data_IF_040742364603
#
_entry.id   IF_040742364603
#
_cell.length_a   1.000
_cell.length_b   1.000
_cell.length_c   1.000
_cell.angle_alpha   90.00
_cell.angle_beta   90.00
_cell.angle_gamma   90.00
#
_symmetry.space_group_name_H-M   'P 1'
#
loop_
_entity.id
_entity.type
_entity.pdbx_description
1 polymer ?
#
# COMPACT_ATOMS: atom_id res chain seq x y z
N UNK A 1 16.11 29.13 -2.45
CA UNK A 1 17.03 28.44 -3.79
C UNK A 1 16.16 27.81 -4.27
N UNK A 2 15.43 27.46 -5.53
CA UNK A 2 14.74 26.77 -6.31
C UNK A 2 16.01 25.36 -6.46
N UNK A 3 15.93 24.35 -6.34
CA UNK A 3 16.65 23.67 -7.10
C UNK A 3 16.64 23.27 -8.59
N UNK A 4 17.07 23.66 -8.95
CA UNK A 4 17.46 23.46 -10.93
C UNK A 4 17.29 21.93 -11.13
N UNK A 5 15.95 21.46 -11.30
CA UNK A 5 16.13 19.90 -11.80
C UNK A 5 16.53 19.99 -13.61
N UNK A 6 17.31 18.98 -14.01
CA UNK A 6 17.63 18.86 -15.24
C UNK A 6 15.73 18.60 -15.97
N UNK A 7 15.94 19.58 -16.88
CA UNK A 7 14.77 19.36 -17.83
C UNK A 7 14.83 18.13 -18.87
N UNK A 8 15.76 17.63 -18.63
CA UNK A 8 15.31 15.96 -19.58
C UNK A 8 16.92 15.46 -19.04
N UNK A 9 16.61 14.03 -19.25
CA UNK A 9 17.78 12.87 -18.75
C UNK A 9 17.69 11.42 -20.07
N UNK A 10 18.51 11.81 -20.67
CA UNK A 10 18.29 10.95 -22.49
C UNK A 10 17.02 11.29 -22.76
N UNK A 11 16.31 10.45 -23.23
CA UNK A 11 14.91 10.60 -24.01
C UNK A 11 13.94 10.87 -23.06
N UNK A 12 13.72 11.39 -22.10
CA UNK A 12 12.92 11.60 -20.58
C UNK A 12 13.10 13.15 -20.54
N UNK A 13 11.62 13.66 -20.47
CA UNK A 13 10.99 14.74 -20.67
C UNK A 13 10.89 15.23 -18.67
N UNK A 14 11.59 15.58 -18.00
CA UNK A 14 11.59 15.40 -16.38
C UNK A 14 10.36 16.80 -16.24
N UNK A 15 8.76 16.23 -15.11
CA UNK A 15 7.92 17.01 -15.06
C UNK A 15 8.05 17.32 -13.48
N UNK A 16 8.74 16.85 -12.48
CA UNK A 16 8.46 16.75 -11.37
C UNK A 16 9.73 16.57 -10.66
N UNK A 17 9.86 16.56 -9.02
CA UNK A 17 10.77 16.45 -8.51
C UNK A 17 10.32 15.60 -7.51
N UNK A 18 10.25 14.27 -7.05
CA UNK A 18 9.57 13.32 -6.00
C UNK A 18 9.87 13.44 -4.98
N UNK A 19 11.48 13.44 -4.94
CA UNK A 19 11.96 13.60 -3.84
C UNK A 19 13.42 12.04 -3.90
N UNK A 20 13.92 12.36 -2.91
CA UNK A 20 15.31 11.16 -2.77
C UNK A 20 16.35 11.80 -1.91
N UNK A 21 17.33 10.59 -1.49
CA UNK A 21 18.67 11.10 -0.69
C UNK A 21 19.63 10.72 -1.33
N UNK A 22 20.53 9.76 -1.27
CA UNK A 22 21.34 9.24 -2.29
C UNK A 22 21.23 8.76 -3.59
N UNK A 23 19.80 8.57 -4.65
CA UNK A 23 19.19 8.78 -5.31
C UNK A 23 18.21 9.65 -5.50
N UNK A 24 17.98 10.45 -6.50
CA UNK A 24 17.17 11.43 -6.79
C UNK A 24 15.71 10.31 -7.64
N UNK A 25 14.80 11.08 -7.38
CA UNK A 25 13.56 10.41 -8.20
C UNK A 25 12.65 11.54 -8.65
N UNK A 26 12.57 10.89 -10.22
CA UNK A 26 11.36 12.21 -10.98
C UNK A 26 10.11 11.71 -11.38
N UNK A 27 9.64 12.51 -11.87
CA UNK A 27 8.25 12.03 -12.51
C UNK A 27 8.82 12.74 -13.96
N UNK A 28 9.11 11.89 -14.92
CA UNK A 28 8.73 12.11 -16.49
C UNK A 28 8.21 11.83 -17.85
N UNK A 29 8.36 12.07 -18.82
CA UNK A 29 7.47 11.27 -19.74
C UNK A 29 8.76 11.13 -20.79
N UNK A 30 8.23 9.52 -21.40
CA UNK A 30 9.14 9.23 -22.47
C UNK A 30 8.63 10.16 -23.59
N UNK A 31 9.81 10.41 -24.09
CA UNK A 31 9.23 11.35 -25.16
C UNK A 31 9.18 10.96 -26.74
N UNK A 32 9.59 9.35 -26.70
CA UNK A 32 9.37 8.29 -27.56
C UNK A 32 7.61 7.22 -27.48
N UNK A 33 7.28 7.23 -26.49
CA UNK A 33 6.30 6.31 -26.19
C UNK A 33 4.62 6.93 -25.81
N UNK A 34 5.36 8.19 -25.09
CA UNK A 34 4.03 9.19 -24.89
C UNK A 34 3.41 9.09 -23.49
N UNK A 35 4.39 7.90 -22.62
CA UNK A 35 4.03 7.64 -21.49
C UNK A 35 4.66 8.11 -20.12
N UNK A 36 3.89 8.05 -18.92
CA UNK A 36 4.64 8.87 -17.66
C UNK A 36 5.27 7.65 -17.04
N UNK A 37 6.58 7.99 -16.80
CA UNK A 37 7.46 7.12 -16.07
C UNK A 37 8.04 7.62 -14.66
N UNK A 38 9.05 6.53 -13.41
CA UNK A 38 9.95 7.21 -12.55
C UNK A 38 11.27 7.00 -13.18
N UNK A 39 11.82 8.21 -12.87
CA UNK A 39 13.42 8.25 -13.04
C UNK A 39 14.09 8.44 -11.67
N UNK A 40 14.78 7.31 -11.47
CA UNK A 40 15.74 7.14 -9.91
C UNK A 40 16.77 7.34 -10.78
N UNK A 41 17.47 8.34 -10.03
CA UNK A 41 19.12 8.92 -10.76
C UNK A 41 20.06 8.54 -9.43
N UNK A 42 21.16 8.34 -9.72
CA UNK A 42 22.06 8.13 -8.77
C UNK A 42 22.51 9.85 -8.20
N UNK A 43 22.59 10.45 -7.14
CA UNK A 43 22.73 11.43 -7.00
C UNK A 43 24.14 11.90 -6.95
N UNK A 44 24.96 13.03 -7.57
CA UNK A 44 25.88 13.69 -8.15
C UNK A 44 27.24 13.45 -6.78
N UNK A 45 26.78 13.29 -5.15
CA UNK A 45 27.39 12.70 -4.26
C UNK A 45 28.01 11.83 -4.09
N UNK A 46 26.96 10.58 -4.86
CA UNK A 46 27.30 8.94 -4.50
C UNK A 46 27.49 8.68 -6.29
N UNK A 47 27.69 9.21 -7.36
CA UNK A 47 28.09 9.00 -8.95
C UNK A 47 29.29 8.97 -8.51
N UNK A 48 30.40 9.89 -8.17
CA UNK A 48 31.71 9.32 -7.90
C UNK A 48 32.15 8.02 -6.87
N UNK A 49 31.24 7.76 -6.42
CA UNK A 49 31.85 6.22 -5.84
C UNK A 49 31.31 5.18 -6.22
N UNK A 50 32.46 4.38 -6.61
CA UNK A 50 32.44 3.65 -7.61
C UNK A 50 31.70 2.08 -7.11
N UNK A 51 31.52 1.92 -5.49
CA UNK A 51 30.71 0.74 -5.15
C UNK A 51 28.94 1.19 -5.00
N UNK A 52 28.72 2.52 -5.17
CA UNK A 52 27.54 2.77 -5.06
C UNK A 52 26.79 2.74 -6.06
N UNK A 53 27.55 3.06 -7.35
CA UNK A 53 27.72 2.76 -8.76
C UNK A 53 27.39 1.50 -9.14
N UNK A 54 28.25 0.43 -8.20
CA UNK A 54 28.00 -0.85 -8.75
C UNK A 54 26.82 -1.60 -8.26
N UNK A 55 26.34 -1.16 -6.77
CA UNK A 55 25.31 -1.32 -6.06
C UNK A 55 23.81 -1.11 -6.83
N UNK A 56 23.68 0.55 -7.06
CA UNK A 56 23.38 0.48 -8.20
C UNK A 56 22.42 0.20 -9.19
N UNK A 57 23.74 -0.46 -9.87
CA UNK A 57 23.45 -1.30 -11.10
C UNK A 57 22.76 -2.70 -10.71
N UNK A 58 23.43 -2.90 -9.47
CA UNK A 58 22.89 -4.38 -9.36
C UNK A 58 21.23 -4.59 -9.04
N UNK A 59 21.14 -3.50 -8.02
CA UNK A 59 19.53 -3.41 -8.21
C UNK A 59 18.47 -2.91 -9.34
N UNK A 60 19.29 -2.24 -9.96
CA UNK A 60 18.61 -2.68 -11.42
C UNK A 60 18.28 -4.03 -12.03
N UNK A 61 19.12 -4.51 -12.33
CA UNK A 61 19.63 -5.92 -12.82
C UNK A 61 18.41 -6.57 -12.37
N UNK A 62 18.47 -6.62 -10.77
CA UNK A 62 17.62 -7.67 -10.20
C UNK A 62 16.22 -6.95 -10.20
N UNK A 63 15.85 -6.15 -9.87
CA UNK A 63 14.76 -5.52 -10.32
C UNK A 63 14.17 -5.95 -11.86
N UNK A 64 14.92 -5.58 -12.62
CA UNK A 64 14.72 -6.02 -14.35
C UNK A 64 14.45 -7.51 -14.26
N UNK A 65 15.08 -8.31 -13.55
CA UNK A 65 14.48 -9.95 -14.09
C UNK A 65 13.05 -9.98 -13.05
N UNK A 66 12.66 -9.35 -12.45
CA UNK A 66 11.29 -9.36 -11.99
C UNK A 66 10.07 -9.02 -12.33
N UNK A 67 9.31 -9.86 -12.55
CA UNK A 67 7.81 -9.24 -13.00
C UNK A 67 6.87 -10.42 -12.13
N UNK A 68 5.94 -9.05 -11.63
CA UNK A 68 4.90 -9.26 -11.00
C UNK A 68 4.22 -8.51 -10.90
N UNK A 69 2.71 -8.46 -10.10
CA UNK A 69 1.80 -7.17 -10.40
C UNK A 69 1.92 -6.20 -8.99
N UNK A 70 2.31 -6.81 -8.19
CA UNK A 70 2.27 -6.09 -7.04
C UNK A 70 3.75 -5.80 -6.55
N UNK A 71 5.26 -5.53 -7.65
CA UNK A 71 6.23 -5.38 -7.76
C UNK A 71 6.34 -4.35 -8.72
N UNK A 72 7.61 -3.09 -8.47
CA UNK A 72 7.90 -2.18 -8.99
C UNK A 72 8.22 -2.34 -10.63
N UNK A 73 7.69 -2.20 -12.05
CA UNK A 73 8.39 -2.66 -13.37
C UNK A 73 9.14 -1.79 -13.39
N UNK A 74 10.49 -2.41 -14.03
CA UNK A 74 11.68 -1.27 -14.05
C UNK A 74 11.33 -1.34 -15.61
N UNK A 75 11.73 -0.50 -16.98
CA UNK A 75 11.55 -0.33 -17.86
C UNK A 75 12.28 -0.26 -18.55
N UNK A 76 13.82 0.39 -18.09
CA UNK A 76 14.84 0.86 -18.77
C UNK A 76 15.69 1.13 -17.80
N UNK A 77 17.44 1.47 -18.41
CA UNK A 77 18.41 1.86 -17.13
C UNK A 77 19.28 2.17 -18.51
N UNK A 78 20.12 3.49 -17.88
CA UNK A 78 20.63 3.89 -18.74
C UNK A 78 21.96 4.76 -18.06
N UNK A 79 22.59 5.70 -19.08
CA UNK A 79 23.83 7.00 -17.83
C UNK A 79 23.90 7.74 -19.04
N UNK A 80 23.80 9.23 -18.11
CA UNK A 80 23.69 10.48 -18.87
C UNK A 80 24.57 11.37 -17.95
N UNK A 81 25.75 11.72 -18.37
CA UNK A 81 26.94 12.78 -17.56
C UNK A 81 27.48 11.80 -16.85
N UNK A 82 27.73 10.50 -16.99
CA UNK A 82 28.11 10.06 -15.93
C UNK A 82 27.83 9.38 -14.68
N UNK A 83 26.26 9.45 -14.53
CA UNK A 83 25.18 9.38 -13.90
C UNK A 83 24.47 8.21 -13.89
N UNK A 84 24.26 7.11 -13.85
CA UNK A 84 23.25 5.93 -13.93
C UNK A 84 21.62 5.86 -13.56
N UNK A 85 21.06 6.07 -14.50
CA UNK A 85 19.26 6.25 -13.54
C UNK A 85 18.63 4.86 -14.35
N UNK A 86 17.80 4.45 -13.68
CA UNK A 86 16.66 4.02 -13.79
C UNK A 86 15.47 4.37 -13.87
N UNK A 87 14.99 3.73 -14.94
CA UNK A 87 13.37 4.08 -15.72
C UNK A 87 12.13 3.17 -14.87
N UNK A 88 11.12 3.31 -14.54
CA UNK A 88 10.39 2.69 -13.63
C UNK A 88 9.03 3.08 -13.69
N UNK A 89 7.78 2.07 -13.91
CA UNK A 89 6.13 2.71 -13.46
C UNK A 89 6.56 3.87 -12.68
N UNK A 90 5.75 4.38 -12.94
CA UNK A 90 5.19 5.74 -12.82
C UNK A 90 3.88 5.19 -12.07
N UNK A 91 4.29 5.50 -10.18
CA UNK A 91 2.83 4.83 -9.85
C UNK A 91 2.18 6.52 -8.90
N UNK A 92 0.75 6.09 -9.35
CA UNK A 92 -0.19 7.23 -8.64
C UNK A 92 -0.42 6.35 -7.45
N UNK A 93 -1.16 7.69 -6.61
CA UNK A 93 -0.57 7.49 -4.97
C UNK A 93 -0.18 8.07 -4.01
N UNK A 94 0.60 7.00 -3.05
CA UNK A 94 1.42 7.72 -2.08
C UNK A 94 2.21 6.21 -1.20
N UNK A 95 3.27 6.41 -0.93
CA UNK A 95 3.88 5.42 0.49
C UNK A 95 3.13 4.81 1.23
N UNK A 96 2.86 3.54 1.60
CA UNK A 96 1.98 3.26 2.71
C UNK A 96 2.60 3.82 3.62
N UNK A 97 3.81 4.56 4.36
CA UNK A 97 4.22 5.14 5.19
C UNK A 97 3.20 6.36 5.50
N UNK A 98 3.09 7.14 3.97
CA UNK A 98 2.15 8.46 3.84
C UNK A 98 0.82 7.80 4.18
N UNK A 99 0.16 6.52 3.76
CA UNK A 99 -1.05 6.31 3.88
C UNK A 99 -1.44 5.73 5.72
N UNK A 100 -0.34 5.34 6.26
CA UNK A 100 -0.42 4.78 7.74
C UNK A 100 -0.56 6.18 8.28
N UNK A 101 0.45 7.17 8.35
CA UNK A 101 0.36 8.39 9.14
C UNK A 101 -1.15 9.29 8.71
N UNK A 102 -1.47 9.42 7.64
CA UNK A 102 -2.77 10.12 7.01
C UNK A 102 -4.04 9.15 7.42
N UNK A 103 -4.08 8.00 7.92
CA UNK A 103 -4.90 6.97 8.64
C UNK A 103 -5.78 6.84 7.31
N UNK A 104 -5.16 6.91 6.13
CA UNK A 104 -5.74 6.58 4.60
C UNK A 104 -5.70 4.94 4.05
N UNK A 105 -5.52 4.08 5.08
CA UNK A 105 -5.22 2.46 4.46
C UNK A 105 -6.53 1.86 4.97
N UNK A 106 -7.26 2.40 5.09
CA UNK A 106 -9.00 1.45 4.69
C UNK A 106 -9.48 1.10 6.23
N UNK A 107 -10.25 0.05 6.11
CA UNK A 107 -10.76 -0.74 6.96
C UNK A 107 -9.51 -1.85 7.31
N UNK A 108 -10.29 -2.83 8.34
CA UNK A 108 -9.37 -3.97 8.58
C UNK A 108 -9.39 -4.78 7.32
N UNK A 109 -10.28 -5.07 6.59
CA UNK A 109 -10.41 -6.25 5.44
C UNK A 109 -8.99 -5.33 4.10
N UNK A 110 -9.28 -4.18 3.80
CA UNK A 110 -8.61 -3.45 3.28
C UNK A 110 -7.15 -3.12 3.29
N UNK A 111 -7.20 -3.26 4.83
CA UNK A 111 -5.08 -3.39 5.24
C UNK A 111 -4.76 -4.65 5.27
N UNK A 112 -5.57 -5.40 5.37
CA UNK A 112 -5.02 -7.24 5.40
C UNK A 112 -5.61 -7.33 3.96
N UNK A 113 -5.81 -6.96 2.72
CA UNK A 113 -5.55 -7.15 1.49
C UNK A 113 -4.22 -6.10 0.85
N UNK A 114 -3.77 -4.85 1.24
CA UNK A 114 -2.60 -4.49 1.07
C UNK A 114 -1.56 -5.67 1.58
N UNK A 115 -1.33 -5.93 2.95
CA UNK A 115 -0.78 -6.49 3.38
C UNK A 115 -0.25 -8.23 2.49
N UNK A 116 -1.71 -8.60 2.06
CA UNK A 116 -1.41 -9.80 1.43
C UNK A 116 -0.86 -9.64 -0.18
N UNK A 117 -1.08 -8.21 -0.61
CA UNK A 117 -0.25 -8.17 -2.18
C UNK A 117 1.23 -8.22 -1.67
N UNK A 118 1.62 -7.34 -0.71
CA UNK A 118 3.12 -7.68 -0.26
C UNK A 118 3.38 -8.83 -0.04
N UNK A 119 2.88 -9.16 0.66
CA UNK A 119 3.56 -10.71 1.28
C UNK A 119 3.51 -11.85 -0.24
N UNK A 120 2.41 -11.93 -0.94
CA UNK A 120 2.41 -12.36 -2.24
C UNK A 120 3.92 -11.78 -3.20
N UNK A 121 3.52 -10.31 -3.16
CA UNK A 121 5.32 -9.76 -3.87
C UNK A 121 6.68 -10.60 -3.29
N UNK A 122 7.06 -11.15 -1.83
CA UNK A 122 7.72 -11.16 -1.02
C UNK A 122 7.96 -13.04 -1.15
N UNK A 123 7.00 -13.08 -1.42
CA UNK A 123 6.92 -14.70 -1.48
C UNK A 123 7.22 -14.86 -2.71
N UNK A 124 6.93 -14.47 -4.17
CA UNK A 124 7.88 -14.77 -5.25
C UNK A 124 9.23 -14.08 -5.96
N UNK A 125 9.49 -12.87 -5.14
CA UNK A 125 11.21 -13.23 -5.07
C UNK A 125 12.14 -14.17 -4.10
N UNK A 126 11.33 -14.39 -3.25
CA UNK A 126 11.94 -15.67 -2.44
C UNK A 126 12.30 -17.05 -2.74
N UNK A 127 10.48 -17.26 -4.42
CA UNK A 127 11.05 -18.50 -5.03
C UNK A 127 12.38 -18.57 -6.28
N UNK A 128 12.64 -17.30 -6.75
CA UNK A 128 13.78 -16.43 -7.30
C UNK A 128 15.58 -16.11 -6.19
N UNK A 129 15.25 -16.93 -5.18
CA UNK A 129 16.44 -16.66 -4.31
C UNK A 129 17.00 -15.31 -3.85
N UNK A 130 15.92 -14.68 -3.86
CA UNK A 130 16.41 -13.39 -3.46
C UNK A 130 15.96 -12.74 -1.71
N UNK A 131 16.34 -12.12 -1.26
CA UNK A 131 15.58 -11.84 -0.12
C UNK A 131 15.71 -10.34 0.25
N UNK A 132 14.94 -9.90 0.22
CA UNK A 132 14.31 -7.90 0.11
C UNK A 132 15.37 -6.89 1.30
N UNK A 133 15.44 -7.49 2.50
CA UNK A 133 16.26 -6.93 3.67
C UNK A 133 15.88 -5.62 3.92
N UNK A 134 15.17 -5.35 3.08
CA UNK A 134 14.32 -3.42 3.50
C UNK A 134 12.90 -3.53 3.05
N UNK A 135 11.93 -4.13 3.92
CA UNK A 135 11.03 -4.53 4.23
C UNK A 135 10.07 -3.45 4.71
N UNK A 136 9.15 -2.09 4.67
CA UNK A 136 9.01 -1.48 5.21
C UNK A 136 7.94 -0.27 4.70
N UNK A 137 7.00 0.60 5.05
CA UNK A 137 6.14 0.89 4.87
C UNK A 137 6.68 1.91 3.37
N UNK A 138 7.35 2.50 3.46
CA UNK A 138 8.50 3.68 2.27
C UNK A 138 8.94 3.18 1.25
N UNK A 139 8.86 1.57 1.79
CA UNK A 139 9.06 0.82 0.17
C UNK A 139 7.86 0.28 -0.34
N UNK A 140 6.80 0.53 -0.07
CA UNK A 140 5.58 0.12 -0.79
C UNK A 140 5.01 1.11 -1.02
N UNK A 141 4.26 1.27 -2.06
CA UNK A 141 3.70 2.71 -2.72
C UNK A 141 1.99 1.34 -2.90
N UNK A 142 1.30 2.63 -2.54
CA UNK A 142 -0.32 2.41 -2.66
C UNK A 142 -1.24 3.02 -3.07
N UNK A 143 -1.86 2.41 -4.07
CA UNK A 143 -3.33 3.67 -4.96
C UNK A 143 -4.22 3.89 -4.66
N UNK A 144 -4.72 4.46 -4.73
CA UNK A 144 -6.03 5.05 -4.39
C UNK A 144 -7.33 3.67 -4.00
N UNK A 145 -6.92 2.91 -5.45
CA UNK A 145 -7.77 1.26 -4.98
C UNK A 145 -7.18 0.22 -4.52
N UNK A 146 -6.21 0.73 -3.63
CA UNK A 146 -5.72 -0.51 -2.87
C UNK A 146 -4.76 -1.15 -3.29
N UNK A 147 -4.33 -1.13 -4.21
CA UNK A 147 -3.74 -2.31 -4.97
C UNK A 147 -2.06 -1.66 -4.31
N UNK A 148 -1.48 -2.60 -3.74
CA UNK A 148 -0.09 -2.25 -3.34
C UNK A 148 1.16 -2.38 -4.49
N UNK A 149 2.15 -2.11 -4.06
CA UNK A 149 3.63 -2.14 -5.14
C UNK A 149 5.12 -2.18 -3.65
N UNK A 150 5.57 -3.34 -4.21
CA UNK A 150 6.68 -3.32 -3.19
C UNK A 150 7.87 -2.82 -4.27
N UNK A 151 8.76 -1.81 -4.11
CA UNK A 151 9.94 -1.02 -4.39
C UNK A 151 11.03 -1.26 -3.55
N UNK A 152 12.30 -0.84 -4.34
CA UNK A 152 13.92 -0.94 -3.46
C UNK A 152 14.07 -1.80 -3.15
N UNK A 153 14.59 -2.71 -3.72
CA UNK A 153 15.37 -4.39 -2.73
C UNK A 153 16.19 -3.52 -2.50
N UNK A 154 16.47 -4.16 -1.14
CA UNK A 154 17.49 -3.70 -0.35
C UNK A 154 19.02 -4.33 -0.61
N UNK A 155 19.36 -4.12 -1.83
CA UNK A 155 20.63 -5.13 -2.02
C UNK A 155 21.95 -4.30 -1.57
N UNK A 156 21.58 -2.76 -1.56
CA UNK A 156 22.82 -2.04 -1.12
C UNK A 156 23.37 -2.02 0.43
N UNK A 157 22.68 -2.85 1.43
CA UNK A 157 22.88 -3.05 2.77
C UNK A 157 23.90 -3.96 3.10
N UNK A 158 25.10 -3.71 3.47
CA UNK A 158 26.09 -4.23 3.77
C UNK A 158 25.67 -5.69 4.48
N UNK A 159 26.13 -6.55 4.18
CA UNK A 159 25.93 -8.02 4.44
C UNK A 159 27.02 -8.42 6.07
N UNK A 160 27.96 -8.01 6.37
CA UNK A 160 28.70 -7.92 7.26
C UNK A 160 28.84 -7.19 8.51
N UNK A 161 28.08 -5.99 8.39
CA UNK A 161 28.41 -4.90 9.85
C UNK A 161 27.43 -4.85 10.76
N UNK A 162 28.18 -5.37 11.90
CA UNK A 162 27.47 -5.46 13.05
C UNK A 162 27.01 -3.79 13.21
N UNK A 163 25.68 -3.52 13.13
CA UNK A 163 25.07 -2.32 12.90
C UNK A 163 25.20 -1.80 14.50
N UNK A 164 25.13 -2.49 15.49
CA UNK A 164 24.99 -2.47 16.89
C UNK A 164 26.27 -1.54 17.68
N UNK A 165 27.26 -2.01 16.93
CA UNK A 165 28.80 -1.40 16.95
C UNK A 165 29.28 -0.31 16.50
N UNK A 166 28.57 -0.49 15.50
CA UNK A 166 29.26 1.02 14.95
C UNK A 166 28.63 2.66 14.53
N UNK A 167 27.29 2.90 15.61
CA UNK A 167 27.06 4.05 15.57
C UNK A 167 26.10 4.57 14.64
N UNK A 168 26.27 3.83 13.44
CA UNK A 168 25.94 4.28 12.23
C UNK A 168 24.06 3.90 11.90
N UNK A 169 23.95 5.03 12.05
CA UNK A 169 22.03 5.14 11.57
C UNK A 169 21.87 5.40 9.46
N UNK A 170 21.98 4.20 9.28
CA UNK A 170 22.27 3.80 8.17
C UNK A 170 20.26 3.36 7.88
N UNK A 171 19.36 4.27 7.91
CA UNK A 171 17.87 4.41 7.79
C UNK A 171 16.99 3.85 8.85
N UNK A 172 15.67 3.40 8.84
CA UNK A 172 15.17 3.51 10.13
C UNK A 172 15.26 2.06 10.55
N UNK A 173 15.55 1.83 11.63
CA UNK A 173 15.90 0.81 12.36
C UNK A 173 14.89 -0.48 12.87
N UNK A 174 13.53 -0.02 12.73
CA UNK A 174 12.75 -0.55 13.37
C UNK A 174 11.94 -1.62 12.87
N UNK A 175 12.27 -1.96 11.56
CA UNK A 175 11.58 -2.93 10.73
C UNK A 175 12.77 -4.50 10.94
N UNK A 176 14.13 -3.89 11.02
CA UNK A 176 14.90 -4.92 10.88
C UNK A 176 15.00 -6.44 12.24
N UNK A 177 15.52 -7.68 11.34
CA UNK A 177 15.02 -8.44 12.65
C UNK A 177 16.75 -8.39 13.31
N UNK A 178 16.12 -9.73 13.83
CA UNK A 178 17.56 -9.40 15.40
C UNK A 178 18.65 -10.18 14.71
N UNK A 179 18.76 -11.26 13.51
CA UNK A 179 19.97 -11.29 13.20
C UNK A 179 20.31 -10.32 12.22
N UNK A 180 20.15 -9.12 11.26
CA UNK A 180 20.33 -8.11 10.93
C UNK A 180 20.94 -7.15 11.84
N UNK A 181 20.34 -7.10 13.00
CA UNK A 181 21.18 -6.38 14.04
C UNK A 181 22.36 -6.97 14.42
N UNK A 182 22.44 -8.12 14.88
CA UNK A 182 23.33 -9.15 14.97
C UNK A 182 24.82 -8.68 14.03
N UNK A 183 24.45 -8.80 12.64
CA UNK A 183 25.23 -8.81 11.63
C UNK A 183 25.56 -10.47 11.54
N UNK A 184 24.22 -11.33 11.68
CA UNK A 184 24.58 -12.81 11.34
C UNK A 184 23.94 -12.71 10.07
N UNK A 185 23.99 -14.13 9.22
CA UNK A 185 23.51 -14.26 8.29
C UNK A 185 22.33 -14.02 7.73
N UNK A 186 22.03 -13.06 6.92
CA UNK A 186 20.35 -12.75 6.62
C UNK A 186 19.94 -13.77 5.64
N UNK A 187 18.74 -14.41 6.04
CA UNK A 187 17.64 -15.25 5.27
C UNK A 187 16.70 -14.69 4.69
N UNK A 188 16.03 -15.76 3.81
CA UNK A 188 14.55 -14.88 3.71
C UNK A 188 13.65 -14.65 4.67
N UNK A 189 14.14 -15.26 6.22
CA UNK A 189 13.19 -15.08 7.35
C UNK A 189 13.35 -13.76 8.06
N UNK A 190 14.56 -13.03 7.20
CA UNK A 190 14.53 -11.40 7.89
C UNK A 190 13.39 -10.91 6.90
N UNK A 191 13.41 -10.99 6.27
CA UNK A 191 12.10 -10.80 5.42
C UNK A 191 10.61 -10.98 6.08
N UNK A 192 10.34 -11.97 6.62
CA UNK A 192 9.30 -12.46 7.53
C UNK A 192 9.42 -11.89 8.32
N UNK A 193 9.99 -11.58 9.25
CA UNK A 193 10.13 -10.58 10.53
C UNK A 193 9.87 -9.24 10.38
N UNK A 194 10.40 -8.47 9.54
CA UNK A 194 10.42 -7.25 8.75
C UNK A 194 8.74 -7.02 8.35
N UNK A 195 8.23 -7.95 8.28
CA UNK A 195 6.74 -8.48 7.64
C UNK A 195 5.81 -8.09 8.34
N UNK A 196 5.97 -9.22 9.61
CA UNK A 196 5.63 -9.02 10.99
C UNK A 196 5.09 -7.47 11.51
N UNK A 197 6.49 -7.07 11.64
CA UNK A 197 6.72 -5.88 11.97
C UNK A 197 5.53 -4.63 11.31
N UNK A 198 5.66 -4.51 10.15
CA UNK A 198 4.98 -3.82 8.56
C UNK A 198 3.44 -3.88 8.75
N UNK A 199 2.79 -5.38 9.21
CA UNK A 199 1.63 -5.84 9.63
C UNK A 199 0.97 -5.25 10.65
N UNK A 200 2.33 -5.18 11.54
CA UNK A 200 1.77 -5.20 13.28
C UNK A 200 1.38 -3.58 13.42
N UNK A 201 2.16 -2.85 12.49
CA UNK A 201 2.22 -1.03 12.33
C UNK A 201 0.94 -0.98 10.98
N UNK A 202 0.74 -1.55 10.54
CA UNK A 202 -0.66 -0.93 9.54
C UNK A 202 -2.08 -1.72 10.19
N UNK A 203 -1.60 -2.71 11.25
CA UNK A 203 -3.22 -2.82 11.73
C UNK A 203 -3.46 -2.13 13.15
N UNK A 204 -2.57 -2.08 13.75
CA UNK A 204 -2.57 -1.55 15.21
C UNK A 204 -2.13 0.50 15.03
N UNK A 205 -1.51 0.94 13.85
CA UNK A 205 -1.18 2.23 13.73
C UNK A 205 -0.14 3.10 14.19
N UNK A 206 0.55 1.74 14.74
CA UNK A 206 1.65 2.32 15.55
C UNK A 206 2.68 1.25 15.70
N UNK A 207 3.67 1.56 15.45
CA UNK A 207 4.94 0.67 15.19
C UNK A 207 5.13 -0.20 16.64
N UNK A 208 5.79 -1.71 16.77
CA UNK A 208 5.62 -2.05 17.89
C UNK A 208 6.77 -1.90 18.78
N UNK A 209 8.15 -1.43 18.39
CA UNK A 209 9.07 -0.83 18.54
C UNK A 209 9.02 0.35 18.78
N UNK A 210 8.98 1.76 19.90
CA UNK A 210 9.95 2.96 19.92
C UNK A 210 10.88 3.14 20.75
N UNK A 211 11.47 4.02 20.59
CA UNK A 211 12.57 4.20 21.49
C UNK A 211 13.19 5.36 21.28
N UNK A 212 14.20 6.01 22.25
CA UNK A 212 14.76 7.82 21.61
C UNK A 212 15.73 7.58 20.97
N UNK A 213 16.65 6.39 20.86
CA UNK A 213 17.94 6.29 19.46
C UNK A 213 17.67 4.98 19.94
N UNK A 214 18.60 4.49 18.26
CA UNK A 214 18.99 3.02 17.44
C UNK A 214 19.48 2.26 18.62
N UNK A 215 20.01 2.51 19.62
CA UNK A 215 20.44 1.44 20.75
C UNK A 215 19.55 1.11 20.92
N UNK A 216 18.91 1.65 22.20
CA UNK A 216 17.83 1.24 22.71
C UNK A 216 16.61 0.23 21.91
N UNK A 217 16.39 0.84 20.81
CA UNK A 217 15.81 -0.02 19.46
C UNK A 217 16.28 -1.21 19.37
N UNK A 218 17.81 -1.44 18.98
CA UNK A 218 18.26 -2.63 19.17
C UNK A 218 18.31 -3.45 20.57
N UNK A 219 18.34 -2.73 21.18
CA UNK A 219 17.78 -3.88 22.46
C UNK A 219 16.65 -4.20 22.67
N UNK A 220 15.53 -3.47 22.24
CA UNK A 220 14.44 -4.15 22.23
C UNK A 220 14.25 -5.22 21.38
N UNK A 221 14.97 -4.97 20.00
CA UNK A 221 14.71 -5.97 18.88
C UNK A 221 14.81 -7.17 19.11
N UNK A 222 16.12 -6.94 20.14
CA UNK A 222 17.01 -8.39 20.88
C UNK A 222 16.15 -9.31 21.66
N UNK A 223 15.81 -8.36 22.58
CA UNK A 223 15.59 -8.99 24.43
C UNK A 223 14.34 -8.88 24.55
N UNK A 224 13.64 -7.66 24.27
CA UNK A 224 11.69 -7.28 24.45
C UNK A 224 10.99 -7.88 24.15
N UNK A 225 9.92 -8.48 25.20
CA UNK A 225 8.90 -9.45 23.90
C UNK A 225 8.25 -8.33 23.52
N UNK A 226 7.39 -8.65 22.58
CA UNK A 226 6.55 -8.52 21.87
C UNK A 226 5.02 -7.39 22.40
N UNK A 227 4.87 -6.43 22.36
CA UNK A 227 3.56 -5.56 23.07
C UNK A 227 2.29 -6.51 22.09
N UNK A 228 1.68 -6.73 22.49
CA UNK A 228 0.24 -7.22 21.69
C UNK A 228 -0.74 -6.43 21.75
N UNK A 229 -1.30 -5.52 23.13
CA UNK A 229 -2.37 -5.02 23.70
C UNK A 229 -2.50 -3.80 23.02
N UNK A 230 -1.77 -3.06 21.77
CA UNK A 230 -2.53 -2.29 20.78
C UNK A 230 -3.11 -3.11 20.14
N UNK A 231 -2.55 -4.68 19.42
CA UNK A 231 -3.71 -5.30 18.13
C UNK A 231 -4.90 -5.79 18.89
N UNK A 232 -4.66 -5.84 19.97
CA UNK A 232 -6.10 -5.96 21.13
C UNK A 232 -7.13 -4.70 21.13
N UNK A 233 -6.39 -3.54 21.65
CA UNK A 233 -7.20 -2.02 21.42
C UNK A 233 -8.02 -2.39 20.14
N UNK A 234 -6.95 -2.39 19.07
CA UNK A 234 -7.02 -2.49 17.45
C UNK A 234 -8.36 -3.49 16.85
N UNK A 235 -9.03 -4.06 17.97
CA UNK A 235 -9.81 -5.64 17.37
C UNK A 235 -8.98 -6.26 16.82
N UNK A 236 -7.87 -6.16 16.38
CA UNK A 236 -7.34 -7.29 15.26
C UNK A 236 -7.91 -8.82 15.92
N UNK A 237 -8.10 -9.41 14.76
CA UNK A 237 -8.68 -11.19 14.63
C UNK A 237 -7.64 -11.68 15.42
N UNK A 238 -7.57 -12.81 16.66
CA UNK A 238 -7.05 -13.74 17.17
C UNK A 238 -5.05 -14.26 16.41
N UNK A 239 -5.93 -14.56 15.25
CA UNK A 239 -5.40 -15.72 14.69
C UNK A 239 -4.26 -14.75 13.70
N UNK A 240 -4.33 -13.64 13.30
CA UNK A 240 -3.59 -12.50 13.00
C UNK A 240 -2.95 -11.93 13.69
N UNK A 241 -2.77 -11.63 15.10
CA UNK A 241 -2.10 -11.38 16.35
C UNK A 241 -1.45 -12.76 16.41
N UNK A 242 -1.82 -14.08 16.44
CA UNK A 242 -0.98 -15.24 16.43
C UNK A 242 0.08 -14.96 15.45
N UNK A 243 -0.16 -14.54 14.22
CA UNK A 243 0.44 -14.79 12.94
C UNK A 243 1.70 -13.48 12.92
N UNK A 244 0.95 -12.20 13.58
CA UNK A 244 2.10 -11.28 14.05
C UNK A 244 3.67 -12.40 14.69
N UNK A 245 2.87 -12.47 16.07
CA UNK A 245 3.49 -13.11 16.83
C UNK A 245 4.27 -13.99 16.54
N UNK A 246 4.37 -14.86 15.73
CA UNK A 246 5.15 -15.61 14.94
C UNK A 246 6.27 -15.26 13.75
N UNK A 247 5.19 -14.55 13.15
CA UNK A 247 6.79 -13.61 12.16
C UNK A 247 7.66 -12.98 12.96
N UNK A 248 6.99 -12.04 14.09
CA UNK A 248 8.27 -11.65 15.04
C UNK A 248 8.67 -12.37 16.07
N UNK A 249 8.75 -13.69 16.05
CA UNK A 249 9.49 -14.74 17.19
C UNK A 249 11.31 -14.23 16.71
N UNK A 250 11.90 -14.30 17.88
CA UNK A 250 13.29 -13.51 18.08
C UNK A 250 14.43 -15.07 17.23
N UNK A 251 14.13 -16.12 17.34
CA UNK A 251 14.49 -17.13 16.57
C UNK A 251 13.88 -17.36 15.23
N UNK A 252 14.90 -17.25 13.99
CA UNK A 252 14.52 -17.88 13.26
C UNK A 252 13.69 -18.74 12.64
N UNK A 253 14.22 -19.84 13.11
CA UNK A 253 13.54 -21.04 13.11
C UNK A 253 11.96 -21.27 13.69
N UNK A 254 11.47 -20.08 14.57
CA UNK A 254 10.38 -20.23 15.01
C UNK A 254 9.08 -19.44 13.78
N UNK A 255 9.75 -18.86 13.55
CA UNK A 255 8.87 -17.89 12.39
C UNK A 255 7.98 -19.16 11.46
N UNK A 256 7.12 -18.46 10.51
CA UNK A 256 6.63 -19.27 9.53
C UNK A 256 7.86 -19.48 8.28
N UNK A 257 7.71 -20.69 8.00
CA UNK A 257 8.78 -21.23 6.79
C UNK A 257 9.25 -20.17 5.85
N UNK A 258 7.35 -19.47 5.05
CA UNK A 258 8.06 -18.96 4.40
C UNK A 258 6.33 -18.31 3.88
N UNK A 259 6.37 -17.25 3.02
CA UNK A 259 4.78 -16.67 2.62
C UNK A 259 3.72 -17.27 2.25
N UNK A 260 4.24 -18.65 1.64
CA UNK A 260 2.91 -19.34 1.49
C UNK A 260 2.26 -19.60 2.81
N UNK A 261 2.68 -19.82 4.11
CA UNK A 261 1.94 -19.98 5.17
C UNK A 261 1.25 -18.72 5.34
N UNK A 262 2.34 -17.20 5.20
CA UNK A 262 1.73 -16.47 5.74
C UNK A 262 0.68 -15.59 5.56
N UNK A 263 0.58 -15.84 3.75
CA UNK A 263 -0.28 -15.49 2.85
C UNK A 263 -1.75 -16.26 2.71
N UNK A 264 -1.82 -17.74 3.34
CA UNK A 264 -2.54 -18.49 3.87
C UNK A 264 -3.53 -17.85 4.88
N UNK A 265 -2.96 -17.67 5.87
CA UNK A 265 -3.35 -17.29 7.28
C UNK A 265 -4.25 -16.06 6.93
N UNK A 266 -3.33 -15.33 6.42
CA UNK A 266 -4.19 -14.00 6.19
C UNK A 266 -5.35 -13.72 4.76
N UNK A 267 -5.15 -14.85 4.03
CA UNK A 267 -6.55 -15.39 3.21
C UNK A 267 -7.52 -16.11 3.83
N UNK A 268 -7.62 -16.97 4.71
CA UNK A 268 -8.36 -17.49 5.68
C UNK A 268 -8.63 -16.30 6.38
N UNK A 269 -7.89 -15.74 7.06
CA UNK A 269 -8.94 -14.35 7.83
C UNK A 269 -10.18 -13.47 7.26
N UNK A 270 -9.28 -12.86 5.69
CA UNK A 270 -10.54 -12.46 4.90
C UNK A 270 -11.30 -13.15 4.67
N UNK A 271 -11.38 -14.35 4.45
CA UNK A 271 -12.45 -15.20 4.15
C UNK A 271 -13.38 -15.36 4.69
N UNK A 272 -13.32 -15.61 6.14
CA UNK A 272 -14.01 -15.83 7.69
C UNK A 272 -15.09 -14.21 7.79
N UNK A 273 -14.08 -13.46 7.35
CA UNK A 273 -14.56 -12.04 7.43
C UNK A 273 -15.89 -11.49 6.51
N UNK A 274 -15.59 -11.99 5.52
CA UNK A 274 -16.69 -12.16 4.49
C UNK A 274 -18.00 -13.06 4.94
N UNK A 275 -17.60 -13.76 5.65
CA UNK A 275 -18.69 -14.96 5.85
C UNK A 275 -19.38 -14.24 7.32
N UNK A 276 -19.46 -13.62 8.17
CA UNK A 276 -19.68 -13.21 9.19
C UNK A 276 -20.87 -12.08 8.68
N UNK A 277 -21.77 -11.85 9.07
CA UNK A 277 -22.65 -10.25 9.03
C UNK A 277 -22.28 -9.55 9.24
N UNK A 278 -22.12 -8.53 8.74
CA UNK A 278 -21.38 -7.19 9.01
C UNK A 278 -22.31 -6.64 10.12
N UNK A 279 -21.50 -6.42 11.66
CA UNK A 279 -22.32 -5.74 12.78
C UNK A 279 -23.15 -4.37 12.12
N UNK A 280 -24.38 -4.29 12.34
CA UNK A 280 -24.85 -3.06 11.86
C UNK A 280 -23.83 -1.86 12.51
N UNK A 281 -23.65 -0.66 11.90
CA UNK A 281 -22.67 0.28 12.58
C UNK A 281 -23.31 0.69 13.78
N UNK A 282 -22.88 0.53 15.21
CA UNK A 282 -23.29 0.45 16.19
C UNK A 282 -23.49 2.37 16.29
N UNK A 283 -24.53 3.10 16.42
CA UNK A 283 -24.90 4.26 16.47
C UNK A 283 -25.42 5.06 14.88
N UNK A 284 -25.67 4.44 14.27
CA UNK A 284 -26.97 5.26 13.15
C UNK A 284 -28.32 5.46 14.03
N UNK A 285 -28.50 6.40 14.07
CA UNK A 285 -30.16 6.52 14.05
C UNK A 285 -30.54 5.81 12.99
N UNK A 286 -31.50 5.43 13.45
CA UNK A 286 -32.14 5.00 12.06
C UNK A 286 -31.98 5.89 10.72
N UNK A 287 -31.62 5.72 9.82
CA UNK A 287 -32.44 6.49 8.45
C UNK A 287 -33.57 6.87 8.83
N UNK A 288 -34.40 7.83 8.81
CA UNK A 288 -36.09 7.81 8.57
C UNK A 288 -36.54 7.01 7.27
N UNK A 289 -37.62 6.24 7.53
CA UNK A 289 -37.78 5.24 6.70
C UNK A 289 -38.34 6.18 5.55
N UNK A 290 -38.73 5.78 4.22
CA UNK A 290 -39.25 6.58 3.14
C UNK A 290 -40.25 6.96 3.44
N UNK A 291 -41.31 6.00 4.78
CA UNK A 291 -42.61 6.43 4.76
C UNK A 291 -42.57 7.73 5.79
N UNK A 292 -41.24 7.90 6.58
CA UNK A 292 -41.22 8.89 7.49
C UNK A 292 -41.32 10.47 6.90
N UNK A 293 -40.44 10.34 5.60
CA UNK A 293 -40.12 11.65 4.67
C UNK A 293 -41.21 11.39 3.95
N UNK A 294 -42.27 11.21 3.69
CA UNK A 294 -43.44 11.28 2.78
C UNK A 294 -44.07 12.16 2.97
N UNK A 295 -45.01 12.92 1.79
CA UNK A 295 -45.64 14.25 1.60
C UNK A 295 -46.77 13.76 2.64
N UNK A 296 -47.48 14.77 3.43
CA UNK A 296 -49.14 14.55 4.10
C UNK A 296 -49.55 14.11 2.93
N UNK A 297 -49.75 14.43 1.58
CA UNK A 297 -50.58 14.17 0.85
C UNK A 297 -50.69 12.86 -0.04
N UNK A 298 -49.49 11.61 0.13
CA UNK A 298 -48.89 10.98 -0.56
C UNK A 298 -49.52 9.83 1.02
N UNK A 299 -49.66 10.02 1.98
CA UNK A 299 -49.76 9.52 3.21
C UNK A 299 -51.35 8.41 3.43
N UNK A 300 -52.14 9.24 2.71
CA UNK A 300 -53.29 8.76 2.58
C UNK A 300 -53.65 7.77 1.46
N UNK A 301 -52.87 7.01 0.59
CA UNK A 301 -52.81 6.59 -0.56
C UNK A 301 -52.72 4.96 0.10
N UNK A 302 -53.49 3.66 -0.49
CA UNK A 302 -52.91 2.43 -0.15
C UNK A 302 -51.81 1.98 -0.13
N UNK A 303 -51.58 0.89 1.18
CA UNK A 303 -50.27 0.34 0.99
C UNK A 303 -49.26 -0.17 0.09
N UNK A 304 -49.40 -0.76 -1.33
CA UNK A 304 -49.47 -1.06 -2.66
C UNK A 304 -48.26 0.55 -3.16
N UNK A 305 -49.31 1.12 -3.00
CA UNK A 305 -48.95 2.53 -3.70
C UNK A 305 -47.88 3.85 -3.11
N UNK A 306 -47.78 3.11 -1.79
CA UNK A 306 -46.67 4.40 -0.83
C UNK A 306 -44.83 3.32 -0.97
N UNK A 307 -44.82 2.37 -2.15
CA UNK A 307 -44.08 1.93 -1.86
C UNK A 307 -42.88 3.08 -3.19
N UNK A 308 -41.77 3.01 -3.40
CA UNK A 308 -40.92 3.73 -4.55
C UNK A 308 -41.72 3.35 -5.91
N UNK A 309 -42.28 2.01 -6.01
CA UNK A 309 -42.33 1.33 -7.49
C UNK A 309 -43.82 1.69 -7.67
N UNK A 310 -44.88 1.62 -6.64
CA UNK A 310 -46.41 2.61 -6.63
C UNK A 310 -46.35 4.17 -7.09
N UNK A 311 -45.43 4.91 -6.66
CA UNK A 311 -45.24 6.28 -6.65
C UNK A 311 -44.17 6.70 -8.02
N UNK A 312 -43.59 5.79 -8.75
CA UNK A 312 -43.23 5.53 -9.82
C UNK A 312 -44.35 5.38 -11.00
N UNK A 313 -45.14 4.07 -10.83
CA UNK A 313 -46.37 4.07 -11.12
C UNK A 313 -46.99 5.27 -11.33
N UNK A 314 -47.39 5.79 -10.32
CA UNK A 314 -48.33 7.06 -10.17
C UNK A 314 -47.75 8.27 -11.32
N UNK A 315 -46.52 8.53 -11.06
CA UNK A 315 -45.81 9.01 -11.69
C UNK A 315 -46.28 8.77 -13.15
N UNK A 316 -45.88 7.71 -13.77
CA UNK A 316 -46.18 7.23 -15.00
C UNK A 316 -47.63 7.68 -16.06
N UNK A 317 -48.64 7.54 -14.88
CA UNK A 317 -50.19 7.43 -15.00
C UNK A 317 -50.03 9.01 -15.35
N UNK A 318 -49.80 9.54 -14.10
CA UNK A 318 -49.67 11.27 -14.19
C UNK A 318 -49.26 12.19 -15.50
N UNK A 319 -47.62 11.78 -16.30
CA UNK A 319 -47.10 12.02 -17.40
C UNK A 319 -48.22 11.26 -18.34
N UNK A 320 -48.61 9.94 -18.22
CA UNK A 320 -49.06 9.86 -19.89
C UNK A 320 -50.98 10.70 -20.17
N UNK A 321 -50.80 10.88 -18.46
CA UNK A 321 -52.72 11.73 -18.92
C UNK A 321 -52.42 13.29 -19.29
N UNK A 322 -50.91 13.73 -18.94
CA UNK A 322 -50.49 15.05 -18.79
C UNK A 322 -50.26 15.21 -20.68
N UNK A 323 -49.65 14.03 -21.19
CA UNK A 323 -49.41 13.95 -22.82
C UNK A 323 -50.63 13.86 -23.38
N UNK A 324 -51.39 13.23 -23.16
CA UNK A 324 -52.88 13.17 -23.62
C UNK A 324 -53.60 14.48 -23.88
N UNK A 325 -53.99 15.10 -22.80
CA UNK A 325 -54.23 16.30 -22.59
C UNK A 325 -53.81 17.46 -23.56
N UNK A 326 -52.44 17.37 -23.97
CA UNK A 326 -51.36 18.09 -24.49
C UNK A 326 -52.04 17.55 -25.95
N UNK A 327 -51.62 16.92 -26.54
CA UNK A 327 -52.10 15.95 -27.93
C UNK A 327 -53.55 16.30 -27.81
N UNK A 328 -54.66 15.85 -27.48
CA UNK A 328 -56.25 16.23 -27.79
C UNK A 328 -55.95 17.89 -27.28
N UNK A 329 -55.12 18.58 -26.87
CA UNK A 329 -55.80 20.36 -27.15
C UNK A 329 -54.51 20.51 -28.24
N UNK A 330 -53.65 19.93 -28.53
CA UNK A 330 -53.21 20.54 -29.92
C UNK A 330 -54.02 20.17 -31.34
N UNK A 331 -54.69 19.08 -31.22
CA UNK A 331 -55.48 18.80 -32.11
C UNK A 331 -57.11 19.40 -32.05
N UNK A 332 -57.63 20.01 -31.33
CA UNK A 332 -59.05 20.72 -31.29
C UNK A 332 -58.16 21.85 -31.89
N UNK A 333 -57.00 22.70 -31.44
CA UNK A 333 -56.36 24.07 -31.71
C UNK A 333 -56.31 24.03 -33.60
N UNK A 334 -55.97 22.61 -33.99
CA UNK A 334 -55.85 21.94 -35.62
C UNK A 334 -57.22 22.40 -36.67
N UNK A 335 -58.78 22.21 -35.60
CA UNK A 335 -60.11 22.01 -36.22
C UNK A 335 -60.83 23.50 -36.38
N UNK A 336 -59.78 24.97 -35.14
CA UNK A 336 -60.40 25.86 -35.82
C UNK A 336 -59.15 27.07 -36.66
#
# INVERSE_FOLDING_TARGET
>A
MLMEHPSRIGKYEVEAYLGGGMSRVYRAKDSVLGRRVALKVLADSAASDPEAKAKFLQEARLASSIAHENIIAVYDFGEEDGRPFMVMEFLEGESLRVAIEKRRTGDFARRLQIALQVGRAIGYIHLKKVVHRDIKPENIHVDPLGRAKLMDFGIAKPDDVRLADTGFTVGTPYYMSPEQVLGQDVTNQADVYSFGVLLYELLAGKKPIEAENSEKIFHKILHDPLDLEPLHEAAVAPAVIDLIRKCMAKPPAERPRGFGIVCGAIEETLRQGALQPRPAPAGTTAEPSFEDEMPPFLQGLPAPLRTLGGLAFLAGIATLLATAVIYFGLRLARVI
#
